data_IF_824120883188
#
_entry.id   IF_824120883188
#
_cell.length_a   1.000
_cell.length_b   1.000
_cell.length_c   1.000
_cell.angle_alpha   90.00
_cell.angle_beta   90.00
_cell.angle_gamma   90.00
#
_symmetry.space_group_name_H-M   'P 1'
#
loop_
_entity.id
_entity.type
_entity.pdbx_description
1 polymer ?
#
# COMPACT_ATOMS: atom_id res chain seq x y z
N UNK A 1 -4.25 0.99 -23.67
CA UNK A 1 -4.70 2.46 -22.67
C UNK A 1 -4.47 1.82 -21.39
N UNK A 2 -4.68 2.35 -20.54
CA UNK A 2 -4.89 2.10 -18.94
C UNK A 2 -4.31 1.44 -17.97
N UNK A 3 -2.47 1.16 -18.75
CA UNK A 3 -1.86 0.48 -17.78
C UNK A 3 -0.82 1.05 -17.50
N UNK A 4 -0.37 2.19 -17.80
CA UNK A 4 -0.07 3.55 -16.90
C UNK A 4 -0.44 3.88 -15.88
N UNK A 5 -1.80 3.27 -15.44
CA UNK A 5 -2.78 3.22 -14.67
C UNK A 5 -2.33 2.47 -13.50
N UNK A 6 -1.84 1.12 -14.03
CA UNK A 6 -1.37 0.09 -12.89
C UNK A 6 -0.44 0.29 -12.46
N UNK A 7 0.84 0.85 -12.90
CA UNK A 7 2.08 1.61 -12.54
C UNK A 7 1.61 2.10 -10.68
N UNK A 8 1.14 3.17 -11.06
CA UNK A 8 0.84 4.01 -9.97
C UNK A 8 -0.13 3.25 -9.26
N UNK A 9 -0.80 2.60 -9.38
CA UNK A 9 -1.91 1.57 -8.42
C UNK A 9 -0.79 0.93 -7.55
N UNK A 10 0.01 0.20 -8.48
CA UNK A 10 0.84 -0.51 -7.79
C UNK A 10 2.17 -0.45 -7.12
N UNK A 11 2.62 1.16 -7.44
CA UNK A 11 3.35 2.14 -6.40
C UNK A 11 2.90 2.22 -4.87
N UNK A 12 1.11 3.19 -5.38
CA UNK A 12 0.47 3.71 -3.73
C UNK A 12 0.35 2.40 -3.04
N UNK A 13 -0.05 0.99 -3.75
CA UNK A 13 -0.27 -0.21 -3.14
C UNK A 13 0.41 -0.80 -2.32
N UNK A 14 2.05 -0.53 -2.81
CA UNK A 14 3.10 -1.28 -1.94
C UNK A 14 3.85 -0.30 -0.86
N UNK A 15 3.49 1.12 -1.08
CA UNK A 15 3.67 2.17 -0.53
C UNK A 15 3.23 2.15 0.93
N UNK A 16 1.48 1.83 0.69
CA UNK A 16 0.64 1.81 1.97
C UNK A 16 0.91 0.09 3.02
N UNK A 17 0.88 -1.32 2.10
CA UNK A 17 1.77 -1.92 2.44
C UNK A 17 2.79 -2.10 3.52
N UNK A 18 3.56 -0.96 2.88
CA UNK A 18 4.92 -0.88 3.82
C UNK A 18 4.86 0.15 5.29
N UNK A 19 3.69 0.97 5.07
CA UNK A 19 3.32 1.84 6.01
C UNK A 19 2.71 0.90 7.17
N UNK A 20 1.78 -0.44 6.86
CA UNK A 20 1.30 -0.69 8.03
C UNK A 20 2.29 -2.29 8.33
N UNK A 21 2.92 -2.61 7.43
CA UNK A 21 4.35 -3.18 7.68
C UNK A 21 5.13 -2.16 9.11
N UNK A 22 5.46 -1.12 8.40
CA UNK A 22 6.20 -0.30 9.62
C UNK A 22 5.94 -0.24 11.26
N UNK A 23 4.44 -0.10 10.86
CA UNK A 23 3.35 0.46 12.41
C UNK A 23 3.18 -0.55 12.90
N UNK A 24 3.80 -2.19 12.57
CA UNK A 24 3.78 -3.07 13.15
C UNK A 24 2.49 -4.53 13.47
N UNK A 25 1.78 -4.12 12.31
CA UNK A 25 0.58 -4.35 12.17
C UNK A 25 0.30 -6.14 12.55
N UNK A 26 -0.27 -6.54 13.45
CA UNK A 26 -0.04 -8.42 14.06
C UNK A 26 -0.43 -9.06 12.70
N UNK A 27 0.59 -10.26 12.89
CA UNK A 27 0.67 -11.20 12.11
C UNK A 27 0.76 -10.38 10.31
N UNK A 28 1.35 -9.19 10.14
CA UNK A 28 1.27 -8.88 8.67
C UNK A 28 1.79 -9.91 7.24
N UNK A 29 3.23 -10.29 8.04
CA UNK A 29 3.80 -11.77 7.50
C UNK A 29 2.84 -12.34 6.79
N UNK A 30 2.14 -13.63 7.70
CA UNK A 30 1.07 -14.95 7.60
C UNK A 30 0.14 -13.86 6.28
N UNK A 31 -0.66 -12.79 6.75
CA UNK A 31 -1.28 -12.19 6.00
C UNK A 31 -0.79 -11.41 4.49
N UNK A 32 0.20 -11.38 4.43
CA UNK A 32 0.90 -10.48 3.39
C UNK A 32 1.08 -11.97 2.10
N UNK A 33 1.45 -13.47 2.77
CA UNK A 33 1.83 -14.17 2.33
C UNK A 33 0.63 -15.13 1.64
N UNK A 34 -0.63 -14.90 2.55
CA UNK A 34 -2.13 -15.08 2.05
C UNK A 34 -2.72 -13.72 0.97
N UNK A 35 -1.88 -13.53 0.99
CA UNK A 35 -2.83 -12.04 0.20
C UNK A 35 -2.21 -12.43 -1.47
N UNK A 36 -0.83 -12.65 -1.38
CA UNK A 36 0.05 -13.46 -2.73
C UNK A 36 -0.35 -15.13 -2.79
N UNK A 37 -0.76 -15.90 -2.22
CA UNK A 37 -1.97 -16.67 -2.19
C UNK A 37 -3.09 -16.75 -3.21
N UNK A 38 -3.73 -15.61 -2.83
CA UNK A 38 -4.79 -15.26 -3.44
C UNK A 38 -4.46 -15.23 -4.68
N UNK A 39 -3.41 -14.08 -5.18
CA UNK A 39 -3.47 -13.95 -6.64
C UNK A 39 -4.15 -12.58 -7.25
N UNK A 40 -5.36 -13.35 -8.26
CA UNK A 40 -6.32 -12.38 -9.12
C UNK A 40 -7.41 -12.74 -8.04
N UNK A 41 -7.72 -13.87 -7.68
CA UNK A 41 -8.97 -14.33 -6.95
C UNK A 41 -9.98 -13.29 -6.11
N UNK A 42 -8.98 -12.69 -5.93
CA UNK A 42 -10.07 -11.63 -4.83
C UNK A 42 -10.06 -10.47 -5.53
N UNK A 43 -10.89 -9.27 -5.22
CA UNK A 43 -11.16 -7.81 -5.31
C UNK A 43 -10.26 -7.29 -4.77
N UNK A 44 -9.53 -6.09 -4.68
CA UNK A 44 -8.84 -5.08 -4.16
C UNK A 44 -9.20 -5.10 -2.64
N UNK A 45 -10.35 -4.86 -2.78
CA UNK A 45 -11.04 -4.41 -1.34
C UNK A 45 -11.06 -5.61 -0.18
N UNK A 46 -11.18 -6.75 -1.04
CA UNK A 46 -11.14 -8.08 -0.44
C UNK A 46 -9.93 -8.39 0.45
N UNK A 47 -9.59 -8.64 -1.04
CA UNK A 47 -7.53 -8.40 -0.91
C UNK A 47 -6.96 -7.85 0.23
N UNK A 48 -7.42 -6.54 0.78
CA UNK A 48 -6.52 -5.34 1.35
C UNK A 48 -7.74 -5.06 2.90
N UNK A 49 -8.84 -5.83 3.03
CA UNK A 49 -9.49 -5.88 4.49
C UNK A 49 -8.72 -6.55 5.31
N UNK A 50 -7.83 -7.80 5.51
CA UNK A 50 -7.21 -7.93 6.78
C UNK A 50 -5.50 -7.25 7.25
N UNK A 51 -5.41 -5.86 6.41
CA UNK A 51 -4.47 -5.18 6.52
C UNK A 51 -5.42 -4.08 7.15
N UNK A 52 -6.36 -3.77 7.16
CA UNK A 52 -7.25 -2.66 7.13
C UNK A 52 -6.94 -1.67 6.41
N UNK A 53 -6.72 -1.78 5.47
CA UNK A 53 -6.79 -1.25 3.91
C UNK A 53 -7.74 -1.15 3.05
N UNK A 54 -8.72 -0.46 2.38
CA UNK A 54 -9.51 -0.07 1.57
C UNK A 54 -8.84 1.26 0.14
N UNK A 55 -8.79 0.22 -0.69
CA UNK A 55 -8.54 1.47 -2.23
C UNK A 55 -9.72 2.30 -2.72
N UNK A 56 -10.90 1.83 -1.92
CA UNK A 56 -11.66 2.51 -2.42
C UNK A 56 -12.39 4.14 -1.40
N UNK A 57 -11.33 3.89 -0.42
CA UNK A 57 -11.32 4.92 0.53
C UNK A 57 -10.00 6.03 -0.23
N UNK A 58 -10.58 7.01 -0.30
CA UNK A 58 -9.73 8.31 -0.41
C UNK A 58 -8.72 8.43 0.42
N UNK A 59 -8.95 8.19 1.47
CA UNK A 59 -7.77 8.33 2.30
C UNK A 59 -6.57 7.28 2.50
N UNK A 60 -6.97 5.75 1.80
CA UNK A 60 -5.83 5.17 1.12
C UNK A 60 -4.86 5.66 0.00
N UNK A 61 -5.25 6.62 -0.47
CA UNK A 61 -4.28 7.16 -1.52
C UNK A 61 -3.28 8.42 -0.67
N UNK A 62 -4.16 8.93 -0.20
CA UNK A 62 -3.27 9.83 0.85
C UNK A 62 -2.47 9.41 1.33
N UNK A 63 -2.53 8.45 2.16
CA UNK A 63 -1.35 7.66 2.92
C UNK A 63 0.16 7.63 1.98
N UNK A 64 -0.06 7.17 0.64
CA UNK A 64 0.46 6.57 -0.29
C UNK A 64 1.06 7.72 -0.77
N UNK A 65 1.12 8.83 -0.94
CA UNK A 65 1.59 10.15 -1.13
C UNK A 65 2.14 10.79 -0.21
N UNK A 66 1.65 10.75 1.24
CA UNK A 66 2.33 11.26 2.51
C UNK A 66 3.81 10.90 2.74
N UNK A 67 4.12 9.07 2.43
CA UNK A 67 4.86 8.32 2.38
C UNK A 67 6.30 8.72 1.48
N UNK A 68 5.41 9.54 0.60
CA UNK A 68 6.72 9.94 -0.43
C UNK A 68 6.96 11.06 -0.26
N UNK A 69 6.11 11.86 0.44
CA UNK A 69 6.03 13.64 0.94
C UNK A 69 7.60 13.61 1.78
N UNK A 70 7.22 12.09 2.65
CA UNK A 70 8.57 12.21 3.95
C UNK A 70 9.55 11.35 3.43
N UNK A 71 10.22 10.91 2.42
CA UNK A 71 10.80 10.74 1.95
C UNK A 71 11.58 11.98 0.98
N UNK A 72 11.05 12.87 0.57
CA UNK A 72 11.52 14.10 0.13
C UNK A 72 11.94 15.28 1.03
N UNK A 73 11.02 15.28 2.44
CA UNK A 73 11.34 15.99 3.35
C UNK A 73 12.78 15.27 4.25
N UNK A 74 12.69 14.21 3.84
CA UNK A 74 14.13 13.67 5.04
C UNK A 74 15.38 14.30 3.58
N UNK A 75 15.38 13.91 2.53
CA UNK A 75 16.37 14.18 1.80
C UNK A 75 16.38 15.87 1.74
N UNK A 76 15.40 16.58 1.97
CA UNK A 76 15.67 17.83 1.86
C UNK A 76 16.63 18.41 3.26
N UNK A 77 16.04 17.57 4.38
CA UNK A 77 17.09 18.06 5.52
C UNK A 77 18.75 17.17 5.41
N UNK A 78 19.20 16.80 4.85
CA UNK A 78 20.40 16.02 4.65
C UNK A 78 21.51 17.10 3.30
N UNK A 79 20.66 18.27 2.84
CA UNK A 79 21.36 19.21 2.10
C UNK A 79 21.29 20.16 2.93
#
# INVERSE_FOLDING_TARGET
PFYVYAYAFGDCLVNSLYDVFQGGHPGFQAKYLDMLRAGGTLRHKELLAPFGLDASDPDFWHRGLSMLSGFVDELEQEF
#
